data_IF_457336745717
#
_entry.id   IF_457336745717
#
_cell.length_a   1.000
_cell.length_b   1.000
_cell.length_c   1.000
_cell.angle_alpha   90.00
_cell.angle_beta   90.00
_cell.angle_gamma   90.00
#
_symmetry.space_group_name_H-M   'P 1'
#
loop_
_entity.id
_entity.type
_entity.pdbx_description
1 polymer ?
#
# COMPACT_ATOMS: atom_id res chain seq x y z
N UNK A 1 7.37 39.54 41.21
CA UNK A 1 8.09 39.12 40.52
C UNK A 1 7.96 37.54 40.19
N UNK A 2 7.44 37.19 38.85
CA UNK A 2 7.64 35.83 38.51
C UNK A 2 7.97 35.73 36.80
N UNK A 3 9.30 35.34 36.67
CA UNK A 3 9.53 35.02 35.37
C UNK A 3 8.78 33.78 34.82
N UNK A 4 7.82 34.25 34.06
CA UNK A 4 7.52 33.21 33.15
C UNK A 4 8.32 32.64 31.82
N UNK A 5 9.21 31.31 31.86
CA UNK A 5 10.03 30.29 30.98
C UNK A 5 9.01 30.42 29.73
N UNK A 6 9.54 30.80 28.72
CA UNK A 6 8.76 31.40 27.33
C UNK A 6 9.50 29.84 26.97
N UNK A 7 9.12 28.89 26.95
CA UNK A 7 9.32 27.45 26.26
C UNK A 7 9.46 28.02 24.39
N UNK A 8 10.96 27.92 23.80
CA UNK A 8 11.02 27.94 22.73
C UNK A 8 10.71 26.63 22.25
N UNK A 9 9.67 26.53 21.30
CA UNK A 9 9.13 25.25 20.52
C UNK A 9 10.07 25.87 19.05
N UNK A 10 11.45 24.99 19.04
CA UNK A 10 12.13 25.39 17.71
C UNK A 10 11.30 24.31 16.92
N UNK A 11 11.24 24.83 15.21
CA UNK A 11 10.56 24.09 14.11
C UNK A 11 11.60 22.84 14.20
N UNK A 12 11.47 21.35 14.86
CA UNK A 12 11.71 20.19 14.17
C UNK A 12 11.89 20.10 12.54
N UNK A 13 13.14 19.86 11.80
CA UNK A 13 12.94 19.59 10.64
C UNK A 13 12.02 18.88 10.43
N UNK A 14 11.24 18.59 8.69
CA UNK A 14 11.15 17.26 8.68
C UNK A 14 12.40 16.28 8.12
N UNK A 15 12.43 15.47 8.81
CA UNK A 15 12.93 14.29 9.23
C UNK A 15 11.97 13.75 7.95
N UNK A 16 12.63 13.26 7.01
CA UNK A 16 12.05 12.11 5.65
C UNK A 16 12.49 10.95 6.37
N UNK A 17 10.72 10.59 7.06
CA UNK A 17 10.14 9.36 7.03
C UNK A 17 10.75 8.29 6.66
N UNK A 18 11.62 7.93 6.33
CA UNK A 18 12.39 7.30 4.93
C UNK A 18 12.32 5.24 5.56
N UNK A 19 11.00 4.86 5.99
CA UNK A 19 10.49 3.67 6.63
C UNK A 19 9.60 3.02 5.45
N UNK A 20 8.99 3.16 4.23
CA UNK A 20 8.33 3.02 3.61
C UNK A 20 9.55 2.14 2.35
N UNK A 21 9.28 0.52 2.43
CA UNK A 21 10.33 -0.34 1.86
C UNK A 21 10.26 0.07 0.24
N UNK A 22 9.12 0.02 0.13
CA UNK A 22 9.02 0.72 -1.51
C UNK A 22 9.75 1.60 -2.11
N UNK A 23 9.62 2.89 -0.96
CA UNK A 23 10.36 4.10 -1.38
C UNK A 23 11.99 3.81 -1.42
N UNK A 24 12.55 3.13 -0.30
CA UNK A 24 14.01 2.57 -0.43
C UNK A 24 14.45 1.77 -1.28
N UNK A 25 13.28 0.89 -1.52
CA UNK A 25 13.59 -0.11 -2.79
C UNK A 25 13.95 0.79 -4.02
N UNK A 26 13.05 1.88 -4.23
CA UNK A 26 13.08 2.70 -5.68
C UNK A 26 14.04 3.41 -5.10
N UNK A 27 14.53 3.99 -4.48
CA UNK A 27 16.00 4.80 -3.97
C UNK A 27 17.30 3.94 -4.38
N UNK A 28 17.17 2.80 -3.74
CA UNK A 28 18.64 1.98 -4.00
C UNK A 28 18.60 1.56 -5.56
N UNK A 29 17.22 1.09 -6.09
CA UNK A 29 17.38 0.99 -7.69
C UNK A 29 18.02 2.20 -8.88
N UNK A 30 17.76 3.15 -8.16
CA UNK A 30 17.90 4.73 -8.89
C UNK A 30 19.27 4.80 -8.45
N UNK A 31 20.03 4.47 -7.42
CA UNK A 31 21.56 4.73 -6.77
C UNK A 31 22.27 3.43 -7.56
N UNK A 32 21.56 2.36 -7.75
CA UNK A 32 22.36 1.02 -8.55
C UNK A 32 22.55 1.61 -10.18
N UNK A 33 21.29 1.77 -10.86
CA UNK A 33 21.39 2.73 -12.04
C UNK A 33 22.14 3.38 -12.36
N UNK A 34 22.45 4.64 -11.56
CA UNK A 34 23.27 5.83 -11.55
C UNK A 34 24.57 5.35 -11.25
N UNK A 35 24.83 4.18 -10.37
CA UNK A 35 25.97 3.55 -10.18
C UNK A 35 26.75 3.20 -11.37
N UNK A 36 26.08 1.84 -11.77
CA UNK A 36 25.61 1.38 -12.82
C UNK A 36 26.47 2.06 -14.14
N UNK A 37 25.64 3.11 -14.62
CA UNK A 37 25.84 3.86 -15.60
C UNK A 37 27.00 4.86 -15.49
N UNK A 38 27.62 5.07 -14.41
CA UNK A 38 28.98 5.54 -14.16
C UNK A 38 30.05 4.81 -14.50
N UNK A 39 30.07 3.24 -14.03
CA UNK A 39 31.09 2.38 -13.91
C UNK A 39 31.26 1.86 -15.35
N UNK A 40 29.91 1.73 -15.99
CA UNK A 40 29.76 1.79 -17.62
C UNK A 40 30.48 2.50 -18.66
N UNK A 41 30.48 3.66 -18.21
CA UNK A 41 31.15 5.13 -18.64
C UNK A 41 32.77 4.85 -18.81
N UNK A 42 33.49 5.15 -17.79
CA UNK A 42 33.95 4.87 -17.27
C UNK A 42 35.00 3.70 -17.80
N UNK A 43 34.82 2.48 -18.12
CA UNK A 43 35.07 0.90 -18.07
C UNK A 43 35.04 1.07 -20.33
N UNK A 44 34.00 1.55 -20.68
CA UNK A 44 33.87 1.31 -22.30
C UNK A 44 34.65 1.84 -23.01
N UNK A 45 36.42 2.57 -22.42
CA UNK A 45 36.77 3.18 -23.56
C UNK A 45 38.09 2.27 -23.33
N UNK A 46 38.00 1.25 -22.24
CA UNK A 46 38.87 0.23 -22.25
C UNK A 46 38.95 -0.78 -22.34
N UNK A 47 37.51 -0.90 -22.82
CA UNK A 47 37.10 -2.38 -23.56
C UNK A 47 37.26 -1.83 -25.24
N UNK A 48 37.13 -0.32 -25.42
CA UNK A 48 37.36 -0.34 -27.09
C UNK A 48 35.45 -0.15 -27.28
N UNK A 49 34.65 0.09 -26.17
CA UNK A 49 33.41 0.33 -26.59
C UNK A 49 33.17 1.87 -26.56
N UNK A 50 31.83 2.16 -28.16
CA UNK A 50 31.77 3.12 -28.37
C UNK A 50 31.25 4.59 -26.71
N UNK A 51 32.47 5.18 -26.88
CA UNK A 51 31.39 6.14 -25.63
C UNK A 51 29.92 6.26 -26.41
N UNK A 52 29.40 6.52 -26.96
CA UNK A 52 27.98 6.37 -27.53
C UNK A 52 26.53 5.58 -27.35
N UNK A 53 27.37 4.65 -26.98
CA UNK A 53 26.30 2.98 -26.52
C UNK A 53 26.11 3.56 -24.94
N UNK A 54 26.79 3.95 -23.74
CA UNK A 54 26.70 4.57 -22.81
C UNK A 54 25.85 5.80 -22.52
N UNK A 55 25.70 6.51 -23.72
CA UNK A 55 24.30 7.97 -23.89
C UNK A 55 23.19 7.18 -24.55
N UNK A 56 23.37 6.62 -25.25
CA UNK A 56 22.19 5.87 -25.58
C UNK A 56 21.61 5.48 -24.82
N UNK A 57 22.02 4.19 -24.04
CA UNK A 57 21.19 3.31 -23.02
C UNK A 57 20.56 4.71 -21.93
N UNK A 58 21.46 5.52 -21.66
CA UNK A 58 20.77 6.31 -20.64
C UNK A 58 19.60 7.43 -20.81
N UNK A 59 19.82 7.82 -22.56
CA UNK A 59 18.87 8.56 -23.35
C UNK A 59 17.66 7.32 -23.01
N UNK A 60 17.60 6.11 -23.79
CA UNK A 60 16.46 5.34 -23.42
C UNK A 60 15.95 4.85 -22.05
N UNK A 61 16.43 4.73 -21.10
CA UNK A 61 16.02 4.62 -19.65
C UNK A 61 15.31 6.01 -19.26
N UNK A 62 15.58 7.15 -19.74
CA UNK A 62 15.19 8.17 -19.41
C UNK A 62 14.03 8.56 -20.15
N UNK A 63 14.05 8.27 -21.35
CA UNK A 63 12.58 8.15 -22.18
C UNK A 63 11.66 7.13 -21.29
N UNK A 64 12.12 6.08 -21.53
CA UNK A 64 11.12 4.57 -20.71
C UNK A 64 10.70 4.81 -19.59
N UNK A 65 11.30 5.77 -18.86
CA UNK A 65 11.07 6.05 -17.39
C UNK A 65 9.73 7.22 -17.26
N UNK A 66 10.44 8.25 -18.30
CA UNK A 66 8.95 9.66 -18.70
C UNK A 66 7.99 8.78 -19.39
N UNK A 67 8.23 8.04 -20.20
CA UNK A 67 6.89 7.40 -20.88
C UNK A 67 5.86 6.59 -19.65
N UNK A 68 6.66 5.71 -19.12
CA UNK A 68 6.22 4.95 -17.73
C UNK A 68 5.43 5.67 -17.20
N UNK A 69 6.12 7.38 -16.30
CA UNK A 69 5.46 7.72 -15.29
C UNK A 69 4.45 8.88 -15.86
N UNK A 70 4.17 8.86 -17.11
CA UNK A 70 3.30 9.78 -17.93
C UNK A 70 1.93 9.18 -18.36
N UNK A 71 2.54 8.09 -19.25
CA UNK A 71 1.50 7.32 -20.02
C UNK A 71 0.96 6.12 -19.18
N UNK A 72 1.74 5.31 -18.32
CA UNK A 72 1.30 3.70 -17.80
C UNK A 72 1.34 4.50 -16.47
N UNK A 73 1.03 5.24 -16.08
CA UNK A 73 1.25 5.72 -14.27
C UNK A 73 2.14 4.86 -12.88
N UNK A 74 3.50 4.90 -14.10
CA UNK A 74 4.65 4.42 -13.28
C UNK A 74 4.54 2.65 -13.07
N UNK A 75 3.48 2.53 -14.20
CA UNK A 75 3.11 0.55 -14.17
C UNK A 75 4.68 -0.06 -14.37
N UNK A 76 5.37 0.24 -14.82
CA UNK A 76 6.57 -0.64 -15.26
C UNK A 76 7.60 -0.95 -14.04
N UNK A 77 7.53 0.39 -13.66
CA UNK A 77 8.50 0.74 -12.17
C UNK A 77 7.61 0.21 -11.04
N UNK A 78 6.43 0.03 -10.94
CA UNK A 78 5.74 -0.81 -9.98
C UNK A 78 5.63 -1.91 -10.03
N UNK A 79 5.43 -2.77 -11.55
CA UNK A 79 5.97 -4.23 -11.71
C UNK A 79 7.66 -4.64 -11.35
N UNK A 80 8.58 -3.74 -11.79
CA UNK A 80 9.77 -4.38 -11.10
C UNK A 80 10.11 -4.20 -9.75
N UNK A 81 9.69 -3.34 -9.02
CA UNK A 81 9.28 -3.34 -7.47
C UNK A 81 9.53 -4.41 -7.15
N UNK A 82 7.53 -4.78 -7.69
CA UNK A 82 6.91 -6.00 -6.95
C UNK A 82 7.29 -7.01 -7.26
N UNK A 83 8.19 -7.64 -8.06
CA UNK A 83 8.83 -8.96 -8.38
C UNK A 83 10.12 -8.68 -7.39
N UNK A 84 10.72 -7.67 -7.78
CA UNK A 84 12.26 -7.44 -6.54
C UNK A 84 11.48 -7.97 -5.07
N UNK A 85 10.52 -7.14 -4.76
CA UNK A 85 10.03 -7.49 -3.34
C UNK A 85 9.30 -8.57 -3.30
N UNK A 86 8.83 -9.33 -4.37
CA UNK A 86 7.79 -10.37 -4.01
C UNK A 86 8.91 -11.66 -4.08
N UNK A 87 10.35 -11.57 -3.78
CA UNK A 87 11.36 -12.52 -3.49
C UNK A 87 11.64 -12.22 -2.03
N UNK A 88 11.59 -11.36 -1.28
CA UNK A 88 11.54 -11.39 0.06
C UNK A 88 9.98 -11.86 0.68
N UNK A 89 10.47 -13.35 1.30
CA UNK A 89 9.16 -14.25 1.45
C UNK A 89 8.60 -13.56 2.95
N UNK A 90 8.96 -12.40 3.48
CA UNK A 90 8.67 -10.89 5.06
C UNK A 90 8.04 -10.23 4.37
N UNK A 91 8.29 -9.73 3.01
CA UNK A 91 7.42 -8.47 2.39
C UNK A 91 6.16 -9.45 2.09
N UNK A 92 6.45 -10.58 1.24
CA UNK A 92 4.98 -10.96 1.02
C UNK A 92 3.86 -11.55 1.57
N UNK A 93 4.67 -11.87 3.12
CA UNK A 93 3.49 -12.21 4.42
C UNK A 93 3.21 -10.91 4.63
N UNK A 94 3.93 -9.93 4.81
CA UNK A 94 3.12 -9.00 5.24
C UNK A 94 2.21 -8.23 3.77
N UNK A 95 2.22 -8.68 2.84
CA UNK A 95 0.76 -7.78 2.07
C UNK A 95 -0.26 -8.68 2.55
N UNK A 96 0.14 -10.09 2.50
CA UNK A 96 -1.62 -11.59 2.93
C UNK A 96 -2.03 -10.90 3.99
N UNK A 97 -1.10 -10.36 4.95
CA UNK A 97 -1.65 -9.85 6.55
C UNK A 97 -2.46 -8.75 6.55
N UNK A 98 -1.63 -7.82 5.55
CA UNK A 98 -2.34 -6.41 5.36
C UNK A 98 -3.61 -6.52 4.37
N UNK A 99 -4.02 -7.14 3.24
CA UNK A 99 -4.91 -7.38 2.59
C UNK A 99 -5.99 -8.12 3.34
N UNK A 100 -5.21 -8.92 4.07
CA UNK A 100 -6.69 -9.87 4.80
C UNK A 100 -7.20 -9.03 6.11
N UNK A 101 -6.44 -8.15 6.41
CA UNK A 101 -7.10 -7.31 7.30
C UNK A 101 -8.57 -6.21 6.81
N UNK A 102 -8.32 -6.07 5.38
CA UNK A 102 -9.19 -5.73 4.47
C UNK A 102 -9.97 -5.85 3.89
N UNK A 103 -9.67 -7.39 4.06
CA UNK A 103 -11.36 -8.69 4.00
C UNK A 103 -11.95 -8.76 4.90
N UNK A 104 -11.51 -9.31 5.72
CA UNK A 104 -12.13 -9.36 7.37
C UNK A 104 -13.28 -8.33 7.42
N UNK A 105 -12.12 -6.86 7.33
CA UNK A 105 -13.09 -5.88 7.88
C UNK A 105 -14.36 -5.55 6.81
N UNK A 106 -13.72 -5.82 6.03
CA UNK A 106 -15.05 -5.80 4.70
C UNK A 106 -16.19 -6.99 4.74
N UNK A 107 -15.72 -7.76 5.42
CA UNK A 107 -16.79 -8.85 5.27
C UNK A 107 -17.84 -8.44 6.86
N UNK A 108 -17.28 -8.24 8.28
CA UNK A 108 -18.10 -7.47 9.35
C UNK A 108 -18.34 -6.50 8.84
N UNK A 109 -18.43 -5.70 8.07
CA UNK A 109 -18.87 -4.50 8.09
C UNK A 109 -20.36 -4.60 6.41
N UNK A 110 -20.39 -5.60 6.02
CA UNK A 110 -21.32 -6.14 5.20
C UNK A 110 -21.50 -5.97 3.75
N UNK A 111 -19.29 -5.36 3.12
CA UNK A 111 -19.61 -4.84 2.26
C UNK A 111 -18.80 -6.01 1.41
N UNK A 112 -19.43 -6.45 0.18
CA UNK A 112 -19.45 -7.40 -0.88
C UNK A 112 -18.16 -7.28 -1.54
N UNK A 113 -17.46 -8.33 -1.42
CA UNK A 113 -16.16 -8.60 -2.11
C UNK A 113 -15.97 -9.38 -3.24
N UNK A 114 -15.57 -8.62 -4.15
CA UNK A 114 -15.39 -9.19 -5.70
C UNK A 114 -14.18 -10.41 -5.61
N UNK A 115 -13.23 -9.89 -5.25
CA UNK A 115 -11.97 -10.50 -5.58
C UNK A 115 -10.60 -9.94 -4.58
N UNK A 116 -9.54 -10.45 -4.72
CA UNK A 116 -8.79 -10.05 -4.25
C UNK A 116 -7.21 -10.72 -5.13
N UNK A 117 -6.48 -9.71 -4.90
CA UNK A 117 -4.52 -10.32 -5.44
C UNK A 117 -3.85 -9.58 -4.56
N UNK A 118 -2.76 -10.03 -4.51
CA UNK A 118 -1.62 -10.20 -3.70
C UNK A 118 -0.43 -9.65 -4.29
N UNK A 119 -0.56 -9.55 -5.53
CA UNK A 119 0.96 -9.10 -6.63
C UNK A 119 0.50 -7.98 -7.31
N UNK A 120 0.92 -7.19 -8.14
CA UNK A 120 0.75 -6.22 -9.11
C UNK A 120 0.37 -7.16 -10.27
N UNK A 121 1.57 -8.12 -10.61
CA UNK A 121 1.61 -9.38 -11.33
C UNK A 121 0.46 -9.85 -11.72
N UNK A 122 0.02 -10.22 -10.53
CA UNK A 122 -1.65 -10.97 -10.33
C UNK A 122 -2.58 -10.27 -10.66
N UNK A 123 -2.74 -9.07 -10.47
CA UNK A 123 -3.56 -7.89 -10.66
C UNK A 123 -3.59 -7.95 -12.12
N UNK A 124 -2.20 -7.61 -13.26
CA UNK A 124 -2.65 -7.29 -14.08
C UNK A 124 -2.86 -8.78 -15.24
N UNK A 125 -2.58 -9.94 -14.90
CA UNK A 125 -2.96 -11.34 -15.54
C UNK A 125 -4.43 -11.67 -15.61
N UNK A 126 -4.75 -11.24 -14.42
CA UNK A 126 -6.66 -11.44 -14.12
C UNK A 126 -7.45 -10.07 -14.69
N UNK A 127 -6.55 -8.67 -15.36
CA UNK A 127 -7.50 -7.84 -15.92
C UNK A 127 -7.87 -6.94 -14.56
N UNK A 128 -7.19 -6.93 -13.72
CA UNK A 128 -7.59 -5.85 -12.21
C UNK A 128 -6.51 -4.59 -12.44
N UNK A 129 -6.91 -3.42 -10.92
CA UNK A 129 -6.07 -2.63 -11.27
C UNK A 129 -4.75 -3.25 -10.76
N UNK A 130 -3.55 -2.64 -11.09
CA UNK A 130 -2.15 -2.73 -11.47
C UNK A 130 -1.70 -2.61 -9.51
N UNK A 131 -2.54 -2.33 -8.72
CA UNK A 131 -1.57 -2.06 -7.54
C UNK A 131 -1.92 -3.51 -6.18
N UNK A 132 -2.75 -4.77 -6.85
CA UNK A 132 -3.40 -5.27 -6.10
C UNK A 132 -4.30 -5.26 -4.56
N UNK A 133 -4.60 -6.08 -4.37
CA UNK A 133 -5.75 -5.72 -2.53
C UNK A 133 -7.13 -6.10 -3.08
N UNK A 134 -7.24 -5.97 -2.08
CA UNK A 134 -9.35 -6.73 -1.90
C UNK A 134 -10.12 -5.63 -2.98
N UNK A 135 -10.97 -6.38 -3.62
CA UNK A 135 -11.70 -5.57 -4.70
C UNK A 135 -13.10 -5.29 -4.16
N UNK A 136 -13.92 -4.36 -3.73
CA UNK A 136 -15.22 -4.25 -3.29
C UNK A 136 -16.34 -4.33 -4.63
N UNK A 137 -17.34 -4.96 -4.46
CA UNK A 137 -18.01 -4.23 -5.61
C UNK A 137 -18.76 -2.82 -5.23
N UNK A 138 -19.41 -2.48 -6.33
CA UNK A 138 -19.72 -0.63 -6.11
C UNK A 138 -20.85 -0.98 -4.95
N UNK A 139 -20.74 0.32 -4.50
CA UNK A 139 -22.24 0.59 -2.99
C UNK A 139 -23.41 0.67 -4.51
N UNK A 140 -24.02 -0.10 -3.80
CA UNK A 140 -25.65 -0.27 -4.86
C UNK A 140 -26.48 1.25 -4.08
N UNK A 141 -25.88 1.68 -3.24
CA UNK A 141 -26.63 2.69 -2.58
C UNK A 141 -25.56 4.41 -2.84
N UNK A 142 -26.44 5.26 -2.68
CA UNK A 142 -25.89 6.78 -2.49
C UNK A 142 -24.36 6.66 -1.57
N UNK A 143 -23.35 6.94 -1.61
CA UNK A 143 -22.65 7.06 -0.47
C UNK A 143 -22.19 7.90 0.61
N UNK A 144 -23.45 9.21 0.00
CA UNK A 144 -23.62 9.70 0.70
C UNK A 144 -24.04 9.50 2.29
N UNK A 145 -24.66 8.38 2.44
CA UNK A 145 -25.53 7.83 3.90
C UNK A 145 -24.00 7.95 4.70
N UNK A 146 -23.75 8.63 5.98
CA UNK A 146 -22.62 8.81 6.94
C UNK A 146 -22.66 7.33 7.39
N UNK A 147 -22.83 6.54 7.57
CA UNK A 147 -22.84 4.88 8.11
C UNK A 147 -21.96 4.36 6.94
N UNK A 148 -22.62 4.32 5.44
CA UNK A 148 -21.92 3.36 4.61
C UNK A 148 -20.41 4.19 4.26
N UNK A 149 -20.25 5.36 4.53
CA UNK A 149 -18.81 6.44 4.16
C UNK A 149 -18.04 6.13 5.69
N UNK A 150 -18.65 6.17 6.67
CA UNK A 150 -17.97 5.13 8.13
C UNK A 150 -17.23 3.85 7.78
N UNK A 151 -17.94 2.97 7.20
CA UNK A 151 -17.39 1.67 6.95
C UNK A 151 -16.36 2.06 5.99
N UNK A 152 -16.56 2.24 4.59
CA UNK A 152 -15.48 2.22 3.64
C UNK A 152 -14.38 2.75 4.43
N UNK A 153 -14.14 3.60 5.53
CA UNK A 153 -13.52 4.46 6.02
C UNK A 153 -12.41 3.45 7.13
N UNK A 154 -13.19 2.80 7.55
CA UNK A 154 -13.32 1.43 8.52
C UNK A 154 -12.27 0.48 8.16
N UNK A 155 -12.43 0.51 6.54
CA UNK A 155 -12.02 -0.67 5.58
C UNK A 155 -10.65 -0.75 5.21
N UNK A 156 -10.38 0.88 4.85
CA UNK A 156 -9.45 1.60 4.45
C UNK A 156 -8.30 1.71 5.11
N UNK A 157 -8.51 1.64 6.72
CA UNK A 157 -7.43 1.53 7.46
C UNK A 157 -7.43 0.04 7.79
N UNK A 158 -8.00 -1.05 7.71
CA UNK A 158 -7.74 -2.31 8.32
C UNK A 158 -6.58 -3.18 7.91
N UNK A 159 -6.05 -2.91 6.55
CA UNK A 159 -4.82 -3.29 6.08
C UNK A 159 -3.63 -2.66 7.54
N UNK A 160 -3.53 -1.39 7.45
CA UNK A 160 -2.66 -0.52 8.43
C UNK A 160 -2.78 -0.99 9.50
N UNK A 161 -4.18 -1.42 10.34
CA UNK A 161 -4.42 -1.82 11.43
C UNK A 161 -3.67 -3.41 11.81
N UNK A 162 -4.03 -4.14 10.77
CA UNK A 162 -3.74 -5.43 10.55
C UNK A 162 -2.35 -5.55 10.99
N UNK A 163 -1.41 -4.76 9.93
CA UNK A 163 0.41 -4.60 9.97
C UNK A 163 0.37 -4.69 11.21
N UNK A 164 -0.27 -3.31 12.10
CA UNK A 164 0.41 -3.15 13.70
C UNK A 164 0.02 -4.18 14.54
N UNK A 165 -0.81 -4.69 14.30
CA UNK A 165 -1.10 -6.12 15.39
C UNK A 165 -0.21 -6.95 15.39
N UNK A 166 0.23 -7.39 13.42
CA UNK A 166 0.88 -8.35 13.72
C UNK A 166 2.82 -7.90 14.02
N UNK A 167 2.55 -6.98 13.47
CA UNK A 167 4.45 -6.26 12.89
C UNK A 167 4.78 -5.10 14.00
N UNK A 168 4.15 -4.47 15.13
CA UNK A 168 4.13 -3.39 15.90
C UNK A 168 4.19 -1.95 15.08
N UNK A 169 4.21 -2.48 13.54
CA UNK A 169 4.18 -1.20 12.60
C UNK A 169 3.49 -1.07 11.25
N UNK A 170 3.35 -0.54 10.59
CA UNK A 170 2.91 -1.01 9.47
C UNK A 170 4.14 0.10 8.25
N UNK A 171 4.20 -0.63 7.28
CA UNK A 171 4.73 -0.36 6.46
C UNK A 171 4.27 0.15 5.10
N UNK A 172 3.13 -0.52 5.02
CA UNK A 172 2.73 -0.43 3.64
C UNK A 172 0.81 1.09 4.03
N UNK A 173 -0.19 1.14 2.97
CA UNK A 173 -1.44 1.98 3.15
C UNK A 173 -1.18 3.00 3.05
N UNK A 174 0.06 3.87 2.53
CA UNK A 174 0.11 5.24 2.10
C UNK A 174 -1.40 5.28 0.93
N UNK A 175 -1.50 4.80 0.51
CA UNK A 175 -2.37 4.69 -0.85
C UNK A 175 -3.81 4.49 -0.06
N UNK A 176 -4.05 4.11 0.67
CA UNK A 176 -5.41 3.43 1.48
C UNK A 176 -5.61 4.92 1.85
N UNK A 177 -4.60 5.27 3.13
CA UNK A 177 -5.14 6.31 3.63
C UNK A 177 -4.91 7.54 2.59
N UNK A 178 -4.70 7.85 1.42
CA UNK A 178 -5.12 8.54 0.26
C UNK A 178 -6.78 8.89 -0.35
N UNK A 179 -6.57 7.12 -0.16
CA UNK A 179 -8.08 6.78 -1.29
C UNK A 179 -9.02 7.59 -0.01
N UNK A 180 -8.92 7.04 1.18
CA UNK A 180 -9.71 8.02 1.94
C UNK A 180 -9.97 9.15 2.53
N UNK A 181 -8.96 9.98 2.69
CA UNK A 181 -8.39 11.23 2.54
C UNK A 181 -9.01 11.67 1.22
N UNK A 182 -8.89 11.33 -0.03
CA UNK A 182 -9.94 11.60 -0.91
C UNK A 182 -11.19 11.32 -1.27
N UNK A 183 -11.57 10.63 -0.54
CA UNK A 183 -13.05 10.18 -0.22
C UNK A 183 -13.73 11.05 0.51
N UNK A 184 -12.96 12.13 1.74
CA UNK A 184 -13.84 12.42 2.92
C UNK A 184 -13.64 14.17 1.93
N UNK A 185 -12.59 13.75 1.57
CA UNK A 185 -11.97 15.63 1.10
C UNK A 185 -13.33 15.91 -0.09
N UNK A 186 -13.98 14.53 -0.81
CA UNK A 186 -15.12 15.01 -2.04
C UNK A 186 -16.16 15.30 -1.78
N UNK A 187 -16.43 14.48 -0.27
CA UNK A 187 -17.66 14.77 0.65
C UNK A 187 -17.44 16.22 1.69
N UNK A 188 -16.64 16.75 1.32
CA UNK A 188 -16.35 18.11 1.39
C UNK A 188 -16.45 18.15 3.16
N UNK A 189 -15.83 17.13 3.24
CA UNK A 189 -15.03 17.07 5.21
C UNK A 189 -14.01 18.41 4.91
N UNK A 190 -13.42 18.95 6.23
CA UNK A 190 -12.51 20.27 6.55
C UNK A 190 -11.49 18.88 7.07
N UNK A 191 -10.08 19.78 6.64
CA UNK A 191 -8.77 19.14 6.92
C UNK A 191 -8.97 18.05 8.65
N UNK A 192 -9.46 18.86 9.80
CA UNK A 192 -9.20 18.04 10.85
C UNK A 192 -10.35 17.36 11.05
N UNK A 193 -11.85 17.34 10.61
CA UNK A 193 -12.46 16.11 10.15
C UNK A 193 -11.91 14.87 9.55
N UNK A 194 -11.11 15.43 8.66
CA UNK A 194 -10.28 13.79 8.14
C UNK A 194 -9.46 13.66 8.72
N UNK A 195 -8.39 14.30 9.28
CA UNK A 195 -7.96 13.29 10.37
C UNK A 195 -8.55 12.97 11.74
N UNK A 196 -9.22 13.24 12.42
CA UNK A 196 -10.05 12.74 13.14
C UNK A 196 -10.91 11.78 12.87
N UNK A 197 -11.53 11.42 11.27
CA UNK A 197 -11.98 10.20 11.06
C UNK A 197 -10.99 9.52 10.56
N UNK A 198 -10.00 9.49 10.11
CA UNK A 198 -8.52 8.29 10.41
C UNK A 198 -8.45 8.11 11.22
N UNK A 199 -8.23 8.36 12.33
CA UNK A 199 -7.97 8.00 13.61
C UNK A 199 -8.90 6.89 13.88
N UNK A 200 -10.33 7.76 14.15
CA UNK A 200 -11.52 6.40 14.48
C UNK A 200 -11.49 5.71 13.81
N UNK A 201 -11.36 5.25 12.31
CA UNK A 201 -11.60 4.24 11.67
C UNK A 201 -10.06 3.28 11.87
N UNK A 202 -9.04 3.63 12.19
CA UNK A 202 -8.13 3.12 12.43
C UNK A 202 -8.17 2.43 13.57
N UNK A 203 -8.99 2.86 14.67
CA UNK A 203 -9.43 2.33 15.81
C UNK A 203 -10.31 1.40 15.76
N UNK A 204 -11.46 1.62 14.78
CA UNK A 204 -12.56 0.38 14.88
C UNK A 204 -11.67 -0.87 13.94
N UNK A 205 -11.04 -0.70 13.02
CA UNK A 205 -10.70 -1.55 12.38
C UNK A 205 -9.79 -2.33 13.44
N UNK A 206 -8.78 -2.04 13.91
CA UNK A 206 -7.93 -2.64 14.79
C UNK A 206 -8.69 -3.74 16.29
N UNK A 207 -10.11 -2.87 16.14
CA UNK A 207 -11.03 -3.34 17.44
C UNK A 207 -11.71 -4.60 16.76
N UNK A 208 -12.37 -4.22 15.54
CA UNK A 208 -13.12 -5.30 14.59
C UNK A 208 -11.86 -7.01 14.34
N UNK A 209 -10.62 -6.58 14.16
CA UNK A 209 -9.45 -7.70 13.79
C UNK A 209 -9.00 -7.94 15.19
N UNK A 210 -9.21 -7.55 16.29
CA UNK A 210 -8.59 -8.01 17.32
C UNK A 210 -9.91 -8.88 17.86
N UNK A 211 -10.96 -8.59 18.19
CA UNK A 211 -12.32 -9.09 18.36
C UNK A 211 -12.43 -10.34 17.73
N UNK A 212 -12.18 -10.44 16.43
CA UNK A 212 -12.15 -11.48 15.07
C UNK A 212 -10.74 -12.69 15.04
N UNK A 213 -9.82 -12.14 16.12
CA UNK A 213 -8.48 -12.88 15.98
C UNK A 213 -8.21 -13.95 15.06
N UNK A 214 -8.92 -15.12 15.63
CA UNK A 214 -9.25 -16.43 15.11
C UNK A 214 -9.58 -16.63 13.53
N UNK A 215 -10.68 -15.80 13.55
CA UNK A 215 -11.19 -15.55 12.21
C UNK A 215 -10.25 -14.61 11.12
N UNK A 216 -9.31 -14.01 11.77
CA UNK A 216 -8.52 -13.36 10.69
C UNK A 216 -6.93 -13.97 10.93
N UNK A 217 -6.33 -14.82 11.60
CA UNK A 217 -5.74 -15.84 11.76
C UNK A 217 -5.92 -16.81 10.31
N UNK A 218 -6.81 -17.59 10.51
CA UNK A 218 -7.55 -18.58 9.65
C UNK A 218 -7.49 -18.09 8.16
N UNK A 219 -8.23 -16.57 8.13
CA UNK A 219 -8.43 -15.85 6.81
C UNK A 219 -6.60 -15.88 6.48
N UNK A 220 -5.71 -15.66 7.02
CA UNK A 220 -4.57 -15.48 6.44
C UNK A 220 -3.77 -16.62 5.81
N UNK A 221 -4.42 -17.56 6.76
CA UNK A 221 -3.76 -19.09 5.75
C UNK A 221 -4.67 -19.32 4.42
N UNK A 222 -5.93 -18.97 4.71
CA UNK A 222 -6.59 -19.31 3.31
C UNK A 222 -6.09 -18.48 2.50
N UNK A 223 -6.18 -17.28 2.23
CA UNK A 223 -5.10 -16.32 1.20
C UNK A 223 -3.90 -16.60 1.01
N UNK A 224 -3.17 -17.21 1.62
CA UNK A 224 -1.69 -17.70 1.53
C UNK A 224 -1.93 -18.82 0.51
N UNK A 225 -3.06 -19.48 0.72
CA UNK A 225 -3.16 -21.03 0.14
C UNK A 225 -4.20 -20.31 -1.59
N UNK A 226 -4.40 -19.28 -1.90
CA UNK A 226 -5.11 -18.84 -2.53
C UNK A 226 -6.33 -19.62 -2.67
N UNK A 227 -7.10 -19.63 -1.40
CA UNK A 227 -8.42 -20.06 -1.29
C UNK A 227 -9.26 -18.79 -2.43
N UNK A 228 -10.21 -19.46 -2.86
CA UNK A 228 -11.29 -18.30 -3.73
C UNK A 228 -12.28 -17.42 -2.56
N UNK A 229 -12.94 -16.47 -3.27
CA UNK A 229 -13.81 -15.48 -2.08
C UNK A 229 -14.88 -16.12 -1.17
N UNK A 230 -15.09 -17.30 -1.72
CA UNK A 230 -16.38 -18.14 -0.97
C UNK A 230 -15.62 -19.38 -0.17
N UNK A 231 -14.74 -19.20 -0.04
CA UNK A 231 -13.87 -20.37 0.59
C UNK A 231 -13.12 -19.01 2.07
N UNK A 232 -12.81 -18.12 1.29
CA UNK A 232 -12.40 -17.28 2.49
C UNK A 232 -13.43 -16.72 3.51
N UNK A 233 -15.32 -16.42 2.89
CA UNK A 233 -15.95 -16.42 3.91
C UNK A 233 -16.49 -17.40 4.65
N UNK A 234 -16.30 -18.57 3.73
CA UNK A 234 -16.67 -20.16 4.53
C UNK A 234 -15.43 -19.99 6.57
N UNK A 235 -14.49 -19.58 5.57
CA UNK A 235 -13.25 -19.79 6.98
C UNK A 235 -13.64 -18.54 7.82
N UNK A 236 -13.83 -17.76 7.42
CA UNK A 236 -14.21 -16.49 8.28
C UNK A 236 -15.47 -17.00 9.13
N UNK A 237 -16.52 -17.35 8.31
CA UNK A 237 -18.15 -17.58 9.43
C UNK A 237 -17.94 -18.84 10.59
N UNK A 238 -16.60 -19.87 10.11
CA UNK A 238 -16.65 -20.73 11.58
C UNK A 238 -15.58 -20.22 12.34
N UNK A 239 -15.44 -19.17 12.29
CA UNK A 239 -14.46 -18.27 13.82
C UNK A 239 -15.45 -17.48 14.28
N UNK A 240 -16.29 -16.93 12.86
CA UNK A 240 -17.50 -15.42 14.29
C UNK A 240 -18.60 -16.20 14.72
N UNK A 241 -19.11 -17.23 14.54
CA UNK A 241 -20.09 -18.10 14.85
C UNK A 241 -20.27 -18.23 16.59
#
# INVERSE_FOLDING_TARGET
>A
MNGGRVLNCQPTSPFMNSDNPTEQISFNLVAICVFGMTISSLVAPLLNISSTLPILTIFAIVVGATVDNFFLKSTAATLIVDAIAGIDPEYRQRIINHEAGHFLVAYLLDIPITGYTLSAWESIKTGQPIQGGVMFAPPQTDISTQLIQQHYCTVCMAGIAAEKLVYNRSQGGSEDRQKLRGMLFLAGKQQQEIVNQENLAALQAKTLIQTHWLAYQSLVVAMQERANVADCYDTIEAHTS
#
